data_IF_192957665355
#
_entry.id   IF_192957665355
#
_cell.length_a   1.000
_cell.length_b   1.000
_cell.length_c   1.000
_cell.angle_alpha   90.00
_cell.angle_beta   90.00
_cell.angle_gamma   90.00
#
_symmetry.space_group_name_H-M   'P 1'
#
loop_
_entity.id
_entity.type
_entity.pdbx_description
1 polymer ?
#
# COMPACT_ATOMS: atom_id res chain seq x y z
N UNK A 1 -21.73 -35.58 0.57
CA UNK A 1 -22.91 -34.22 -0.31
C UNK A 1 -22.28 -35.02 -1.54
N UNK A 2 -23.30 -35.77 -2.27
CA UNK A 2 -22.74 -36.67 -3.58
C UNK A 2 -22.18 -35.32 -4.06
N UNK A 3 -21.47 -35.67 -5.86
CA UNK A 3 -21.01 -35.45 -6.89
C UNK A 3 -21.98 -34.78 -7.66
N UNK A 4 -23.15 -35.61 -7.67
CA UNK A 4 -24.52 -34.99 -8.22
C UNK A 4 -25.35 -33.81 -8.05
N UNK A 5 -25.31 -33.84 -6.21
CA UNK A 5 -25.78 -32.44 -5.83
C UNK A 5 -24.90 -31.28 -6.12
N UNK A 6 -23.57 -31.73 -6.17
CA UNK A 6 -22.72 -30.27 -6.57
C UNK A 6 -22.51 -29.79 -7.47
N UNK A 7 -23.31 -30.98 -8.80
CA UNK A 7 -23.17 -30.20 -10.18
C UNK A 7 -24.68 -29.57 -10.38
N UNK A 8 -25.86 -30.42 -9.49
CA UNK A 8 -26.96 -29.72 -9.65
C UNK A 8 -26.83 -28.30 -9.18
N UNK A 9 -26.54 -28.07 -8.08
CA UNK A 9 -26.32 -26.58 -7.14
C UNK A 9 -25.32 -25.68 -7.85
N UNK A 10 -24.48 -26.25 -8.86
CA UNK A 10 -23.47 -25.22 -9.90
C UNK A 10 -25.01 -24.92 -11.12
N UNK A 11 -25.51 -25.84 -11.71
CA UNK A 11 -25.98 -25.78 -12.77
C UNK A 11 -27.34 -24.87 -12.16
N UNK A 12 -28.07 -24.97 -11.39
CA UNK A 12 -29.47 -23.61 -10.67
C UNK A 12 -28.93 -22.29 -10.51
N UNK A 13 -26.92 -22.62 -10.03
CA UNK A 13 -26.88 -20.87 -9.84
C UNK A 13 -26.68 -20.48 -10.97
N UNK A 14 -25.98 -21.52 -11.92
CA UNK A 14 -25.79 -20.87 -13.34
C UNK A 14 -27.30 -20.03 -14.10
N UNK A 15 -27.93 -20.80 -13.89
CA UNK A 15 -29.33 -20.28 -14.38
C UNK A 15 -29.90 -18.96 -13.86
N UNK A 16 -29.84 -18.90 -12.58
CA UNK A 16 -29.92 -17.58 -12.20
C UNK A 16 -29.07 -16.49 -12.20
N UNK A 17 -28.05 -16.26 -12.88
CA UNK A 17 -27.15 -15.34 -12.85
C UNK A 17 -27.25 -14.96 -14.35
N UNK A 18 -27.31 -14.21 -14.84
CA UNK A 18 -26.76 -13.46 -15.96
C UNK A 18 -25.61 -13.67 -16.70
N UNK A 19 -25.32 -14.41 -17.75
CA UNK A 19 -24.10 -14.70 -18.09
C UNK A 19 -22.84 -13.24 -17.98
N UNK A 20 -22.89 -12.33 -18.31
CA UNK A 20 -22.64 -10.95 -18.12
C UNK A 20 -22.14 -10.99 -17.36
N UNK A 21 -22.96 -10.96 -15.92
CA UNK A 21 -22.81 -10.33 -14.46
C UNK A 21 -21.91 -11.74 -13.76
N UNK A 22 -22.04 -13.19 -14.62
CA UNK A 22 -21.12 -13.67 -14.37
C UNK A 22 -19.39 -13.74 -14.40
N UNK A 23 -19.27 -13.48 -16.06
CA UNK A 23 -17.89 -12.89 -16.46
C UNK A 23 -17.45 -11.33 -15.62
N UNK A 24 -18.19 -11.13 -15.52
CA UNK A 24 -17.77 -9.84 -14.45
C UNK A 24 -17.22 -9.88 -13.33
N UNK A 25 -17.85 -10.53 -12.53
CA UNK A 25 -17.24 -11.55 -11.12
C UNK A 25 -16.42 -12.57 -11.24
N UNK A 26 -15.96 -12.89 -11.96
CA UNK A 26 -14.74 -13.94 -12.64
C UNK A 26 -13.80 -12.69 -13.10
N UNK A 27 -13.68 -12.12 -13.49
CA UNK A 27 -13.08 -10.89 -14.00
C UNK A 27 -12.51 -10.14 -12.49
N UNK A 28 -13.57 -9.64 -12.13
CA UNK A 28 -13.38 -8.84 -10.65
C UNK A 28 -12.34 -9.84 -9.62
N UNK A 29 -12.79 -11.05 -9.69
CA UNK A 29 -12.34 -12.35 -8.54
C UNK A 29 -10.50 -12.00 -9.11
N UNK A 30 -10.74 -12.82 -10.13
CA UNK A 30 -9.38 -13.02 -10.44
C UNK A 30 -8.02 -11.88 -10.78
N UNK A 31 -8.69 -10.37 -11.07
CA UNK A 31 -8.39 -9.12 -10.54
C UNK A 31 -7.77 -8.99 -9.08
N UNK A 32 -8.77 -9.08 -8.29
CA UNK A 32 -8.16 -9.08 -6.82
C UNK A 32 -7.72 -10.16 -6.47
N UNK A 33 -7.40 -11.74 -6.86
CA UNK A 33 -6.26 -12.41 -6.87
C UNK A 33 -4.93 -11.66 -7.10
N UNK A 34 -4.70 -11.38 -8.09
CA UNK A 34 -3.37 -10.64 -8.82
C UNK A 34 -3.10 -10.07 -8.15
N UNK A 35 -3.78 -9.18 -7.07
CA UNK A 35 -3.35 -8.08 -6.37
C UNK A 35 -3.36 -8.40 -4.88
N UNK A 36 -3.49 -9.88 -4.48
CA UNK A 36 -3.09 -10.53 -2.78
C UNK A 36 -4.53 -11.11 -2.64
N UNK A 37 -5.57 -10.57 -3.29
CA UNK A 37 -7.11 -11.75 -3.07
C UNK A 37 -7.37 -11.01 -1.79
N UNK A 38 -6.94 -10.86 -0.69
CA UNK A 38 -7.48 -10.27 0.91
C UNK A 38 -6.41 -8.89 1.13
N UNK A 39 -7.37 -8.06 1.58
CA UNK A 39 -5.99 -7.07 2.91
C UNK A 39 -5.55 -7.56 3.63
N UNK A 40 -4.06 -6.76 4.09
CA UNK A 40 -3.00 -7.20 4.47
C UNK A 40 -2.97 -6.07 5.89
N UNK A 41 -3.55 -6.54 6.68
CA UNK A 41 -2.99 -5.81 8.02
C UNK A 41 -1.55 -5.10 8.31
N UNK A 42 -1.05 -4.08 8.98
CA UNK A 42 0.12 -3.68 9.46
C UNK A 42 0.85 -4.62 10.28
N UNK A 43 1.92 -4.68 10.67
CA UNK A 43 2.26 -5.79 11.78
C UNK A 43 2.70 -4.60 13.06
N UNK A 44 1.95 -4.57 14.16
CA UNK A 44 3.15 -4.03 15.17
C UNK A 44 2.92 -4.93 16.75
N UNK A 45 3.78 -5.12 16.21
CA UNK A 45 4.72 -6.28 17.52
C UNK A 45 6.02 -5.90 17.34
N UNK A 46 6.13 -5.91 19.14
CA UNK A 46 7.33 -5.79 19.56
C UNK A 46 6.99 -4.18 20.63
N UNK A 47 7.57 -3.98 21.49
CA UNK A 47 7.11 -2.62 22.46
C UNK A 47 8.70 -2.01 23.15
N UNK A 48 8.94 -0.50 21.89
CA UNK A 48 7.76 -0.38 21.22
C UNK A 48 8.16 -0.81 19.27
N UNK A 49 6.82 -1.53 19.09
CA UNK A 49 6.78 -1.82 17.14
C UNK A 49 7.30 -0.65 16.91
N UNK A 50 8.32 -1.01 15.51
CA UNK A 50 9.22 -0.35 14.97
C UNK A 50 8.99 -0.32 13.02
N UNK A 51 8.27 0.91 12.40
CA UNK A 51 7.96 0.97 11.38
C UNK A 51 8.82 1.40 10.68
N UNK A 52 9.69 0.95 9.86
CA UNK A 52 10.95 1.92 8.74
C UNK A 52 10.28 2.01 7.54
N UNK A 53 9.95 3.62 7.33
CA UNK A 53 9.59 3.96 5.37
C UNK A 53 10.87 3.91 4.68
N UNK A 54 10.81 3.30 3.51
CA UNK A 54 11.30 3.38 2.85
C UNK A 54 10.74 3.80 1.20
N UNK A 55 11.55 4.54 0.42
CA UNK A 55 11.45 5.00 -0.89
C UNK A 55 11.98 5.70 -1.28
N UNK A 56 12.16 6.32 -2.87
CA UNK A 56 12.76 7.39 -3.31
C UNK A 56 12.27 9.00 -2.60
N UNK A 57 12.97 9.74 -3.04
CA UNK A 57 12.40 11.33 -2.87
C UNK A 57 11.37 11.71 -3.95
N UNK A 58 10.50 12.48 -3.17
CA UNK A 58 9.04 12.90 -3.37
C UNK A 58 8.22 11.62 -3.94
N UNK A 59 8.43 10.53 -3.12
CA UNK A 59 7.50 9.35 -3.03
C UNK A 59 6.07 9.57 -2.27
N UNK A 60 6.41 10.71 -1.44
CA UNK A 60 5.29 10.74 -0.33
C UNK A 60 5.69 10.30 1.13
N UNK A 61 6.79 9.78 1.19
CA UNK A 61 7.14 9.35 2.54
C UNK A 61 6.58 9.78 3.66
N UNK A 62 7.32 11.29 3.56
CA UNK A 62 7.04 12.11 5.15
C UNK A 62 5.49 12.23 5.12
N UNK A 63 4.85 12.28 4.25
CA UNK A 63 3.49 12.78 4.33
C UNK A 63 2.61 11.03 4.49
N UNK A 64 3.32 10.33 3.97
CA UNK A 64 2.52 9.25 4.72
C UNK A 64 2.69 8.90 6.01
N UNK A 65 4.18 9.04 6.57
CA UNK A 65 4.78 8.90 8.09
C UNK A 65 3.86 9.84 8.79
N UNK A 66 2.99 10.32 8.31
CA UNK A 66 2.52 11.78 9.44
C UNK A 66 0.88 10.97 9.35
N UNK A 67 0.69 10.49 7.96
CA UNK A 67 -0.76 9.96 7.78
C UNK A 67 -0.90 8.60 8.40
N UNK A 68 0.13 7.87 8.77
CA UNK A 68 0.22 6.36 8.89
C UNK A 68 0.40 6.80 10.68
N UNK A 69 0.81 7.63 11.39
CA UNK A 69 0.57 8.18 12.50
C UNK A 69 -0.38 8.47 13.29
N UNK A 70 -1.20 8.84 12.83
CA UNK A 70 -2.62 9.36 12.76
C UNK A 70 -3.79 8.61 13.14
N UNK A 71 -3.59 7.16 11.62
CA UNK A 71 -4.13 6.09 11.66
C UNK A 71 -4.09 5.14 12.71
N UNK A 72 -2.33 5.21 13.23
CA UNK A 72 -1.95 4.06 14.04
C UNK A 72 -2.88 4.38 14.98
N UNK A 73 -2.55 5.83 15.24
CA UNK A 73 -3.47 6.70 16.58
C UNK A 73 -4.83 6.26 16.88
N UNK A 74 -5.51 6.70 15.92
CA UNK A 74 -6.94 6.79 15.83
C UNK A 74 -7.37 5.25 15.87
N UNK A 75 -6.79 4.48 14.98
CA UNK A 75 -7.79 3.24 14.74
C UNK A 75 -7.21 1.98 15.27
N UNK A 76 -5.87 2.11 16.22
CA UNK A 76 -5.12 0.88 16.71
C UNK A 76 -5.26 1.91 17.91
N UNK A 77 -5.03 2.59 18.66
CA UNK A 77 -5.06 3.01 19.93
C UNK A 77 -4.05 3.05 20.65
N UNK A 78 -2.75 3.15 19.58
CA UNK A 78 -1.21 3.27 20.24
C UNK A 78 -0.35 4.48 20.28
N UNK A 79 0.08 5.16 21.29
CA UNK A 79 0.81 6.19 21.35
C UNK A 79 2.10 6.23 20.50
N UNK A 80 2.28 6.62 19.51
CA UNK A 80 3.14 7.10 17.85
C UNK A 80 4.33 8.19 18.29
N UNK A 81 5.71 7.71 18.27
CA UNK A 81 7.10 8.63 18.07
C UNK A 81 6.71 8.45 16.61
N UNK A 82 6.73 9.95 15.91
CA UNK A 82 7.79 9.78 14.72
C UNK A 82 8.97 10.12 14.93
N UNK A 83 9.96 9.16 13.99
CA UNK A 83 11.48 10.06 14.08
C UNK A 83 11.74 10.36 12.61
N UNK A 84 12.23 11.77 12.54
CA UNK A 84 12.99 12.61 11.76
C UNK A 84 14.29 11.69 11.31
N UNK A 85 14.34 10.95 9.82
CA UNK A 85 15.64 10.42 9.85
C UNK A 85 16.45 10.65 8.25
N UNK A 86 15.67 11.25 7.82
CA UNK A 86 16.21 12.23 6.71
C UNK A 86 16.95 13.74 7.49
N UNK A 87 18.59 13.47 7.52
CA UNK A 87 19.37 14.01 8.29
C UNK A 87 19.87 15.35 7.09
N UNK A 88 19.79 14.53 5.79
CA UNK A 88 20.58 15.62 4.61
C UNK A 88 19.55 16.65 4.15
N UNK A 89 18.40 16.80 4.73
CA UNK A 89 17.21 17.76 3.86
C UNK A 89 16.41 18.62 5.44
N UNK A 90 16.53 19.67 5.99
CA UNK A 90 16.58 20.39 6.57
C UNK A 90 15.02 20.60 7.11
N UNK A 91 14.62 20.72 5.34
CA UNK A 91 12.99 20.95 5.12
C UNK A 91 12.28 19.94 5.35
N UNK A 92 12.34 18.69 5.02
CA UNK A 92 12.17 17.28 5.85
C UNK A 92 11.48 17.00 7.20
N UNK A 93 12.59 17.83 7.65
CA UNK A 93 12.83 18.02 9.23
C UNK A 93 11.03 18.49 10.05
N UNK A 94 11.54 19.77 9.19
CA UNK A 94 10.50 20.98 9.48
C UNK A 94 9.31 20.55 9.03
N UNK A 95 8.76 19.77 7.77
CA UNK A 95 7.71 19.15 7.33
C UNK A 95 7.11 17.84 8.23
N UNK A 96 8.07 17.16 8.71
CA UNK A 96 7.35 16.22 9.47
C UNK A 96 7.12 16.60 11.05
N UNK A 97 8.22 17.63 11.17
CA UNK A 97 7.07 18.15 12.56
C UNK A 97 5.94 19.18 12.76
N UNK A 98 5.48 19.56 11.62
CA UNK A 98 4.19 20.14 10.85
C UNK A 98 3.26 19.13 11.11
N UNK A 99 3.50 18.17 10.35
CA UNK A 99 2.61 16.72 10.19
C UNK A 99 1.74 16.67 11.83
N UNK A 100 3.27 16.03 12.84
CA UNK A 100 2.82 15.45 13.82
C UNK A 100 2.50 16.88 14.49
N UNK A 101 2.76 17.77 14.14
CA UNK A 101 2.10 18.80 15.31
C UNK A 101 0.29 18.54 14.44
N UNK A 102 0.11 18.54 13.12
CA UNK A 102 -1.23 18.67 12.80
C UNK A 102 -2.20 17.71 13.21
N UNK A 103 -1.45 16.26 13.20
CA UNK A 103 -2.09 14.99 13.69
C UNK A 103 -1.94 14.80 15.27
N UNK A 104 -1.11 15.39 16.03
CA UNK A 104 -1.30 15.48 17.35
C UNK A 104 0.06 14.59 18.01
N UNK A 105 0.83 14.15 17.34
CA UNK A 105 1.84 13.28 17.66
C UNK A 105 3.34 13.61 17.93
N UNK A 106 4.17 13.34 18.55
CA UNK A 106 5.46 13.40 18.80
C UNK A 106 6.16 13.25 17.61
N UNK A 107 7.61 14.49 17.36
CA UNK A 107 8.70 14.27 16.66
C UNK A 107 9.47 14.37 17.56
N UNK A 108 10.14 12.78 17.29
CA UNK A 108 11.53 13.03 17.88
C UNK A 108 12.76 13.42 16.84
N UNK A 109 13.67 14.54 16.95
CA UNK A 109 14.62 15.02 15.69
C UNK A 109 16.03 15.03 16.94
N UNK A 110 17.24 14.86 16.54
CA UNK A 110 18.48 15.74 16.64
C UNK A 110 19.00 16.45 15.97
N UNK A 111 19.18 17.65 16.78
CA UNK A 111 19.75 18.73 15.69
C UNK A 111 21.38 18.21 16.08
N UNK A 112 21.54 18.39 14.31
CA UNK A 112 23.44 18.68 14.26
C UNK A 112 23.38 16.92 14.01
N UNK A 113 22.89 16.00 14.88
CA UNK A 113 23.45 14.46 14.49
C UNK A 113 22.93 14.75 12.58
N UNK A 114 24.12 13.89 12.49
CA UNK A 114 24.57 13.25 10.79
C UNK A 114 24.20 11.87 10.79
N UNK A 115 23.93 11.38 11.54
CA UNK A 115 24.07 9.69 11.58
C UNK A 115 22.57 9.28 12.32
N UNK A 116 22.08 8.76 10.79
CA UNK A 116 20.58 8.15 10.84
C UNK A 116 20.58 6.81 11.62
N UNK A 117 21.21 6.22 11.89
CA UNK A 117 21.08 4.86 12.23
C UNK A 117 21.12 5.36 14.00
N UNK A 118 21.92 6.19 14.59
CA UNK A 118 22.07 6.69 15.98
C UNK A 118 20.84 7.23 16.51
N UNK A 119 20.64 7.75 15.61
CA UNK A 119 19.07 8.58 15.62
C UNK A 119 17.99 7.76 15.79
N UNK A 120 17.95 6.60 14.67
CA UNK A 120 16.79 5.43 14.97
C UNK A 120 16.83 4.86 16.24
N UNK A 121 18.01 4.69 16.92
CA UNK A 121 18.50 3.99 18.25
C UNK A 121 18.21 4.44 19.26
N UNK A 122 18.65 6.05 19.50
CA UNK A 122 18.13 6.99 20.38
C UNK A 122 16.84 7.27 20.52
N UNK A 123 16.02 6.97 19.75
CA UNK A 123 14.40 7.56 19.31
C UNK A 123 13.53 5.87 19.84
N UNK A 124 14.23 4.90 19.59
CA UNK A 124 13.48 3.47 20.73
C UNK A 124 13.98 3.67 21.65
N UNK A 125 14.96 4.00 22.57
CA UNK A 125 15.15 4.57 23.73
C UNK A 125 14.57 5.49 24.58
N UNK A 126 14.17 6.59 23.77
CA UNK A 126 13.48 7.67 23.79
C UNK A 126 11.69 7.22 23.99
N UNK A 127 11.35 6.42 23.14
CA UNK A 127 9.93 5.80 23.08
C UNK A 127 10.29 4.80 24.53
N UNK A 128 10.66 3.80 24.54
CA UNK A 128 10.74 3.03 26.16
C UNK A 128 10.58 3.99 27.15
N UNK A 129 11.35 4.97 27.16
CA UNK A 129 11.43 5.88 28.32
C UNK A 129 10.00 6.60 28.59
N UNK A 130 9.33 7.18 27.51
CA UNK A 130 8.17 8.07 27.27
C UNK A 130 7.02 7.12 26.97
N UNK A 131 6.55 6.04 27.30
CA UNK A 131 5.78 5.16 27.03
C UNK A 131 4.88 5.05 25.65
N UNK A 132 5.84 5.53 24.47
CA UNK A 132 5.61 5.22 23.05
C UNK A 132 5.24 3.73 22.74
N UNK A 133 4.48 2.77 22.18
CA UNK A 133 4.48 1.31 21.58
C UNK A 133 4.88 1.51 19.83
N UNK A 134 4.88 2.48 19.83
CA UNK A 134 5.15 2.40 18.17
C UNK A 134 6.25 3.31 17.76
N UNK A 135 6.85 3.23 16.82
CA UNK A 135 8.25 3.94 16.14
C UNK A 135 7.96 4.17 14.66
N UNK A 136 7.81 5.74 14.18
CA UNK A 136 8.00 5.23 12.80
C UNK A 136 8.86 6.11 12.63
N UNK A 137 10.06 5.25 11.57
CA UNK A 137 11.33 6.18 10.92
C UNK A 137 11.14 6.44 9.67
N UNK A 138 10.72 7.60 9.39
CA UNK A 138 11.07 8.49 8.28
C UNK A 138 12.82 8.51 7.80
N UNK A 139 12.91 7.95 6.53
CA UNK A 139 14.39 8.14 6.30
C UNK A 139 14.16 8.77 4.81
N UNK A 140 15.46 8.85 4.69
CA UNK A 140 16.15 9.78 4.00
C UNK A 140 15.55 9.02 2.22
N UNK A 141 15.06 9.87 1.64
CA UNK A 141 15.02 9.85 0.25
C UNK A 141 16.36 10.15 -0.78
N UNK A 142 16.17 9.40 -1.79
CA UNK A 142 17.53 10.37 -3.27
C UNK A 142 16.35 10.07 -4.33
N UNK A 143 16.89 10.96 -5.49
CA UNK A 143 16.19 11.31 -6.42
C UNK A 143 16.43 9.60 -7.86
N UNK A 144 17.51 8.32 -7.18
CA UNK A 144 17.74 7.46 -7.58
C UNK A 144 18.05 6.66 -7.01
N UNK A 145 17.78 5.02 -6.58
CA UNK A 145 18.66 4.19 -6.07
C UNK A 145 20.18 4.08 -6.62
N UNK A 146 20.49 4.60 -4.81
CA UNK A 146 22.17 4.25 -5.51
C UNK A 146 23.12 3.02 -4.04
N UNK A 147 23.63 2.94 -4.14
CA UNK A 147 24.51 2.60 -3.54
C UNK A 147 24.58 2.81 -1.67
N UNK A 148 24.88 4.19 -1.70
CA UNK A 148 24.59 4.97 -0.72
C UNK A 148 23.73 4.76 0.32
N UNK A 149 22.61 4.98 -0.44
CA UNK A 149 21.10 5.31 0.19
C UNK A 149 20.85 3.47 0.53
N UNK A 150 20.76 2.78 -0.06
CA UNK A 150 20.66 0.88 0.07
C UNK A 150 21.97 0.64 1.39
N UNK A 151 23.37 0.95 1.67
CA UNK A 151 23.34 0.75 2.74
C UNK A 151 23.08 1.45 4.40
N UNK A 152 22.85 2.90 3.88
CA UNK A 152 22.33 3.41 5.05
C UNK A 152 21.08 3.20 5.32
N UNK A 153 19.90 2.63 4.14
CA UNK A 153 18.46 1.98 5.24
C UNK A 153 18.89 0.02 5.53
N UNK A 154 19.91 -0.20 4.78
CA UNK A 154 20.33 -1.64 5.84
C UNK A 154 20.97 -1.61 6.73
N UNK A 155 21.34 -0.61 6.87
CA UNK A 155 21.87 -0.07 8.24
C UNK A 155 21.23 0.34 9.45
N UNK A 156 20.53 0.71 9.53
CA UNK A 156 18.81 1.18 10.30
C UNK A 156 18.62 0.02 10.23
N UNK A 157 17.65 -0.70 9.35
CA UNK A 157 17.44 -1.87 9.34
C UNK A 157 17.59 -2.96 10.73
N UNK A 158 19.36 -3.04 10.15
CA UNK A 158 20.46 -4.44 11.19
C UNK A 158 20.03 -3.65 12.55
N UNK A 159 20.28 -2.33 12.87
CA UNK A 159 20.06 -1.59 14.31
C UNK A 159 19.07 -1.35 14.96
N UNK A 160 17.77 -1.37 14.08
CA UNK A 160 16.33 -0.96 14.87
C UNK A 160 15.85 -2.32 14.93
N UNK A 161 15.88 -3.08 13.71
CA UNK A 161 15.02 -4.53 13.64
C UNK A 161 14.01 -4.11 13.79
N UNK A 162 13.16 -3.74 12.71
CA UNK A 162 11.62 -3.23 12.06
C UNK A 162 11.05 -4.47 12.31
N UNK A 163 10.03 -4.78 13.16
CA UNK A 163 8.99 -5.16 12.53
C UNK A 163 8.05 -5.51 11.67
N UNK A 164 8.04 -3.58 10.62
CA UNK A 164 7.38 -3.51 9.74
C UNK A 164 8.51 -2.60 8.60
N UNK A 165 8.55 -3.49 7.79
CA UNK A 165 9.21 -2.55 6.36
C UNK A 165 8.12 -1.83 5.55
N UNK A 166 8.36 -0.49 5.34
CA UNK A 166 7.15 -0.25 3.90
C UNK A 166 7.51 0.49 3.31
N UNK A 167 7.42 -0.16 1.57
CA UNK A 167 7.93 1.04 0.74
C UNK A 167 7.42 1.90 0.05
N UNK A 168 7.27 3.12 -0.22
CA UNK A 168 6.54 4.05 -0.25
C UNK A 168 6.72 4.36 -2.02
N UNK A 169 5.73 4.17 -2.78
CA UNK A 169 6.22 4.08 -4.20
C UNK A 169 4.95 4.90 -4.68
N UNK A 170 5.81 6.26 -5.82
CA UNK A 170 4.51 7.43 -6.42
C UNK A 170 3.87 6.14 -7.62
N UNK A 171 2.54 6.11 -7.16
CA UNK A 171 1.73 5.20 -8.94
C UNK A 171 1.84 5.89 -10.04
N UNK A 172 2.09 7.40 -10.10
CA UNK A 172 1.89 8.02 -11.16
C UNK A 172 3.53 8.06 -12.34
N UNK A 173 4.76 7.27 -11.57
CA UNK A 173 5.79 7.14 -12.24
C UNK A 173 5.47 5.77 -13.48
N UNK A 174 4.61 5.13 -13.12
CA UNK A 174 4.45 3.88 -14.08
C UNK A 174 5.63 2.92 -13.93
N UNK A 175 6.34 2.28 -14.86
CA UNK A 175 7.20 1.58 -15.35
C UNK A 175 8.02 1.70 -14.15
N UNK A 176 8.29 3.07 -13.97
CA UNK A 176 9.54 3.36 -12.86
C UNK A 176 9.39 3.02 -11.57
N UNK A 177 8.21 3.21 -10.93
CA UNK A 177 7.64 2.54 -9.97
C UNK A 177 8.12 1.14 -9.87
N UNK A 178 7.42 0.14 -10.89
CA UNK A 178 8.05 -1.43 -10.91
C UNK A 178 9.31 -1.34 -10.46
N UNK A 179 9.79 -1.08 -11.39
CA UNK A 179 11.45 -1.13 -11.52
C UNK A 179 12.39 -0.75 -10.32
N UNK A 180 11.99 0.59 -9.58
CA UNK A 180 12.12 0.57 -8.14
C UNK A 180 11.99 0.30 -7.39
N UNK A 181 10.46 -0.99 -6.85
CA UNK A 181 9.91 -1.66 -6.10
C UNK A 181 10.89 -3.08 -6.42
N UNK A 182 11.19 -3.10 -7.24
CA UNK A 182 12.11 -4.20 -7.56
C UNK A 182 13.06 -4.47 -6.93
N UNK A 183 14.16 -3.38 -7.28
CA UNK A 183 15.28 -2.72 -6.81
C UNK A 183 15.50 -3.10 -5.08
N UNK A 184 14.47 -2.05 -4.94
CA UNK A 184 14.10 -1.75 -2.77
C UNK A 184 14.12 -3.51 -2.45
N UNK A 185 12.90 -4.12 -3.25
CA UNK A 185 12.45 -5.52 -2.75
C UNK A 185 14.37 -6.62 -3.06
N UNK A 186 15.06 -6.54 -3.68
CA UNK A 186 15.86 -7.15 -3.84
C UNK A 186 17.28 -7.02 -3.06
N UNK A 187 17.05 -5.73 -2.49
CA UNK A 187 17.99 -5.34 -1.70
C UNK A 187 17.93 -5.02 0.01
N UNK A 188 16.32 -4.76 0.38
CA UNK A 188 15.71 -4.84 1.67
C UNK A 188 14.91 -5.46 2.03
N UNK A 189 14.07 -6.25 1.02
CA UNK A 189 13.33 -7.42 1.17
C UNK A 189 11.82 -6.74 2.63
N UNK A 190 11.59 -5.70 2.06
CA UNK A 190 10.26 -4.72 2.61
C UNK A 190 9.25 -5.56 2.63
N UNK A 191 8.15 -5.12 3.61
CA UNK A 191 7.40 -6.56 4.06
C UNK A 191 5.63 -6.05 3.50
N UNK A 192 6.11 -4.60 2.77
CA UNK A 192 4.38 -3.92 2.55
C UNK A 192 4.90 -3.07 1.58
N UNK A 193 4.16 -3.04 0.53
CA UNK A 193 4.27 -1.51 -0.80
C UNK A 193 3.02 -0.54 -0.59
N UNK A 194 3.39 0.66 -0.02
CA UNK A 194 2.12 1.69 -0.09
C UNK A 194 1.87 2.35 -1.44
N UNK A 195 0.42 2.50 -1.61
CA UNK A 195 1.09 3.50 -3.23
C UNK A 195 0.16 5.06 -3.05
N UNK A 196 0.89 5.75 -3.42
CA UNK A 196 0.80 7.32 -3.12
C UNK A 196 0.12 8.14 -4.61
N UNK A 197 -0.37 8.99 -4.36
CA UNK A 197 -0.62 9.75 -5.75
C UNK A 197 -1.77 8.69 -6.80
N UNK A 198 -2.28 7.88 -6.20
CA UNK A 198 -3.31 7.13 -6.78
C UNK A 198 -4.48 7.81 -7.53
N UNK A 199 -4.86 9.17 -6.90
CA UNK A 199 -5.95 9.88 -8.03
C UNK A 199 -5.15 10.51 -9.26
N UNK A 200 -3.84 10.09 -9.84
CA UNK A 200 -4.07 10.20 -11.00
C UNK A 200 -3.38 9.47 -11.73
N UNK A 201 -3.70 8.04 -10.68
CA UNK A 201 -3.74 6.70 -11.52
C UNK A 201 -5.18 6.51 -11.96
N UNK A 202 -5.69 6.96 -12.50
CA UNK A 202 -7.00 6.75 -12.60
C UNK A 202 -7.75 5.11 -12.48
N UNK A 203 -6.70 4.04 -13.00
CA UNK A 203 -7.17 2.79 -13.34
C UNK A 203 -6.61 2.01 -12.25
N UNK A 204 -5.51 2.42 -11.54
CA UNK A 204 -4.97 1.08 -10.62
C UNK A 204 -3.92 0.60 -11.41
N UNK A 205 -3.52 0.49 -12.44
CA UNK A 205 -2.63 -0.65 -12.82
C UNK A 205 -1.46 -0.80 -12.23
N UNK A 206 -0.46 0.42 -11.59
CA UNK A 206 0.61 0.26 -10.88
C UNK A 206 0.08 -0.54 -9.78
N UNK A 207 -0.95 -0.57 -9.29
CA UNK A 207 -1.41 -1.93 -8.21
C UNK A 207 -0.56 -2.99 -8.45
N UNK A 208 -1.49 -3.83 -10.04
CA UNK A 208 -0.92 -5.06 -10.48
C UNK A 208 0.05 -5.22 -10.89
N UNK A 209 0.96 -4.46 -11.58
CA UNK A 209 1.99 -4.74 -12.25
C UNK A 209 3.04 -4.60 -11.04
N UNK A 210 3.11 -3.96 -9.86
CA UNK A 210 4.15 -3.95 -8.34
C UNK A 210 4.01 -5.09 -8.03
N UNK A 211 2.71 -5.66 -7.72
CA UNK A 211 2.41 -6.59 -6.84
C UNK A 211 3.22 -7.98 -8.00
N UNK A 212 2.59 -8.38 -9.23
CA UNK A 212 3.63 -8.90 -10.21
C UNK A 212 5.19 -9.62 -10.04
N UNK A 213 5.74 -8.24 -9.97
CA UNK A 213 7.28 -8.23 -9.86
C UNK A 213 8.02 -8.61 -8.41
N UNK A 214 6.77 -8.08 -7.34
CA UNK A 214 7.83 -8.17 -5.95
C UNK A 214 7.38 -9.20 -4.82
N UNK A 215 6.33 -9.39 -5.58
CA UNK A 215 5.11 -10.47 -4.52
C UNK A 215 4.83 -10.51 -3.06
N UNK A 216 4.98 -8.85 -2.87
CA UNK A 216 5.10 -8.60 -1.23
C UNK A 216 3.42 -7.62 -1.36
N UNK A 217 2.77 -7.58 -0.12
CA UNK A 217 1.34 -7.41 -0.12
C UNK A 217 1.66 -5.76 -0.66
N UNK A 218 0.13 -5.45 -0.63
CA UNK A 218 -0.01 -4.14 -1.20
C UNK A 218 -1.18 -3.57 0.18
N UNK A 219 -0.77 -2.90 0.65
CA UNK A 219 -0.85 -2.59 2.51
C UNK A 219 -1.75 -1.49 2.38
N UNK A 220 -1.78 0.10 2.03
CA UNK A 220 -2.41 1.20 1.99
C UNK A 220 -1.94 1.66 0.79
N UNK A 221 -3.05 2.84 0.57
CA UNK A 221 -3.03 3.66 -0.54
C UNK A 221 -3.05 5.11 0.20
N UNK A 222 -2.33 5.96 -0.04
CA UNK A 222 -2.25 7.33 0.02
C UNK A 222 -2.30 8.59 -0.84
N UNK A 223 -3.45 8.91 -0.98
CA UNK A 223 -4.41 9.83 -1.68
C UNK A 223 -4.37 11.37 -1.26
N UNK A 224 -4.14 12.20 -1.66
CA UNK A 224 -4.58 13.76 -1.67
C UNK A 224 -3.69 14.37 -0.31
N UNK A 225 -4.14 15.52 0.29
CA UNK A 225 -2.96 16.22 1.37
C UNK A 225 -3.71 15.55 2.35
N UNK A 226 -5.31 15.40 2.85
CA UNK A 226 -5.66 15.33 4.29
C UNK A 226 -4.91 14.10 4.81
N UNK A 227 -4.44 14.70 6.46
CA UNK A 227 -3.93 13.95 7.29
C UNK A 227 -5.11 12.64 7.53
N UNK A 228 -6.12 12.29 7.46
CA UNK A 228 -7.34 11.41 7.77
C UNK A 228 -7.41 10.36 6.15
N UNK A 229 -6.83 10.85 5.32
CA UNK A 229 -7.32 10.04 3.91
C UNK A 229 -6.21 8.92 3.95
N UNK A 230 -5.56 8.47 5.02
CA UNK A 230 -4.91 7.13 4.71
C UNK A 230 -5.79 5.99 4.54
N UNK A 231 -6.11 4.91 3.33
CA UNK A 231 -6.84 3.87 3.15
C UNK A 231 -6.33 2.87 3.63
N UNK A 232 -6.76 1.61 3.25
CA UNK A 232 -6.37 0.38 3.89
C UNK A 232 -6.18 -0.20 2.68
N UNK A 233 -5.42 -1.23 2.04
CA UNK A 233 -5.54 -1.35 0.13
C UNK A 233 -6.64 -2.60 0.36
N UNK A 234 -7.64 -2.73 -0.03
CA UNK A 234 -8.42 -3.79 -0.53
C UNK A 234 -8.44 -4.38 -1.84
N UNK A 235 -7.61 -5.45 -2.37
CA UNK A 235 -7.50 -5.67 -3.68
C UNK A 235 -9.08 -5.81 -4.46
N UNK A 236 -10.38 -6.45 -3.69
CA UNK A 236 -11.48 -6.05 -4.58
C UNK A 236 -12.51 -4.52 -4.82
N UNK A 237 -12.00 -3.62 -3.79
CA UNK A 237 -11.81 -2.49 -4.30
C UNK A 237 -11.38 -2.04 -5.41
N UNK A 238 -9.87 -2.33 -5.37
CA UNK A 238 -9.22 -1.79 -6.41
C UNK A 238 -9.64 -2.60 -7.55
N UNK A 239 -9.61 -4.19 -7.63
CA UNK A 239 -10.30 -4.27 -8.89
C UNK A 239 -11.52 -3.93 -9.49
N UNK A 240 -12.70 -3.66 -8.42
CA UNK A 240 -13.72 -2.68 -8.62
C UNK A 240 -13.44 -1.31 -9.49
N UNK A 241 -12.17 -0.96 -9.14
CA UNK A 241 -11.64 0.87 -9.48
C UNK A 241 -11.17 0.14 -11.42
N UNK A 242 -10.38 -0.54 -11.36
CA UNK A 242 -9.47 -1.05 -12.62
C UNK A 242 -10.72 -0.97 -13.29
N UNK A 243 -11.79 -1.88 -13.09
CA UNK A 243 -12.77 -2.32 -14.39
C UNK A 243 -13.55 -0.95 -15.03
N UNK A 244 -13.59 -0.26 -13.67
CA UNK A 244 -14.68 1.14 -13.91
C UNK A 244 -15.89 0.80 -13.86
N UNK A 245 -16.44 1.02 -12.73
CA UNK A 245 -18.23 0.58 -12.80
C UNK A 245 -18.91 1.06 -14.29
N UNK A 246 -18.08 1.94 -15.09
CA UNK A 246 -19.07 2.32 -16.36
C UNK A 246 -19.01 1.59 -17.42
N UNK A 247 -17.31 1.07 -17.64
CA UNK A 247 -17.17 -0.01 -18.46
C UNK A 247 -17.60 -1.10 -18.23
N UNK A 248 -18.10 -1.84 -17.08
CA UNK A 248 -18.58 -2.62 -17.23
C UNK A 248 -19.55 -2.82 -17.22
N UNK A 249 -20.65 -2.30 -16.83
CA UNK A 249 -22.07 -2.22 -17.71
C UNK A 249 -22.14 -2.45 -18.93
N UNK A 250 -21.43 -1.18 -19.68
CA UNK A 250 -21.42 -1.56 -21.24
C UNK A 250 -20.89 -2.31 -21.81
N UNK A 251 -20.09 -3.37 -21.54
CA UNK A 251 -19.36 -4.73 -21.48
C UNK A 251 -20.62 -5.54 -21.68
N UNK A 252 -21.26 -5.39 -20.10
CA UNK A 252 -22.87 -6.72 -19.68
C UNK A 252 -24.01 -6.52 -21.38
N UNK A 253 -23.91 -4.69 -21.32
CA UNK A 253 -24.97 -5.14 -22.06
C UNK A 253 -24.96 -5.23 -23.42
N UNK A 254 -23.14 -5.25 -23.76
CA UNK A 254 -22.64 -5.55 -25.58
C UNK A 254 -23.10 -7.15 -25.51
N UNK A 255 -22.35 -7.65 -24.19
CA UNK A 255 -22.69 -9.57 -24.71
C UNK A 255 -23.92 -9.97 -24.25
N UNK A 256 -24.64 -8.96 -23.27
CA UNK A 256 -26.09 -9.44 -23.51
C UNK A 256 -26.81 -9.68 -24.87
N UNK A 257 -26.79 -8.26 -25.21
CA UNK A 257 -27.12 -7.79 -26.92
C UNK A 257 -27.38 -8.83 -27.79
N UNK A 258 -25.58 -9.26 -27.77
CA UNK A 258 -24.76 -10.61 -28.91
C UNK A 258 -25.68 -12.12 -28.13
N UNK A 259 -25.73 -12.05 -27.65
CA UNK A 259 -26.29 -13.85 -26.54
C UNK A 259 -28.23 -13.89 -27.32
N UNK A 260 -28.40 -12.33 -26.55
CA UNK A 260 -30.05 -12.34 -27.49
C UNK A 260 -30.24 -12.39 -29.22
N UNK A 261 -29.32 -12.19 -29.81
CA UNK A 261 -29.28 -12.20 -31.55
C UNK A 261 -29.07 -13.39 -31.87
N UNK A 262 -28.10 -14.50 -31.14
CA UNK A 262 -27.22 -15.53 -31.52
C UNK A 262 -28.71 -16.20 -31.11
N UNK A 263 -29.32 -16.21 -29.69
CA UNK A 263 -30.85 -17.09 -29.66
C UNK A 263 -31.79 -16.80 -30.64
N UNK A 264 -31.91 -15.59 -30.97
CA UNK A 264 -32.98 -15.24 -31.81
C UNK A 264 -32.85 -15.90 -32.97
N UNK A 265 -31.60 -15.95 -33.77
CA UNK A 265 -31.04 -16.67 -34.77
C UNK A 265 -31.30 -18.27 -34.70
N UNK A 266 -31.21 -18.70 -33.60
CA UNK A 266 -31.68 -20.34 -33.33
C UNK A 266 -33.00 -20.60 -33.24
N UNK A 267 -33.92 -19.57 -32.76
CA UNK A 267 -35.06 -19.71 -32.87
C UNK A 267 -35.98 -20.03 -34.13
N UNK A 268 -35.20 -19.20 -35.15
CA UNK A 268 -35.80 -18.61 -36.54
C UNK A 268 -35.20 -19.52 -37.55
N UNK A 269 -34.91 -20.89 -36.95
CA UNK A 269 -34.38 -22.17 -37.82
C UNK A 269 -35.61 -23.11 -37.29
#
# INVERSE_FOLDING_TARGET
>A
VDRRQRQMCIRDRLKAVKPGQMMTKIVRDELAELMGGTATDIRLEGNPAVILIAGLQRSGKTTFSGKLAAFIKSKKGRQVLLVAGDVYRPAAIDQLKVLGGQVGVEVYTEEGNKNPVQIAENAIKYARQNSFNVVIVDTAGRLAVDEAMMQEITAIKAAVKPSEILFVVDAMTGQDAVNTAKEFNDRLDFDGVVLTKLDGDTRGGAAISIRSVVSKPLKFISSGEKMDALQVFHPERMADRILGMGDVVSLVERAQEQFDEEEARKLKK
#
